data_IF_421863634546
#
_entry.id   IF_421863634546
#
_cell.length_a   1.000
_cell.length_b   1.000
_cell.length_c   1.000
_cell.angle_alpha   90.00
_cell.angle_beta   90.00
_cell.angle_gamma   90.00
#
_symmetry.space_group_name_H-M   'P 1'
#
loop_
_entity.id
_entity.type
_entity.pdbx_description
1 polymer ?
#
# COMPACT_ATOMS: atom_id res chain seq x y z
N UNK A 1 12.33 -15.65 -13.22
CA UNK A 1 12.63 -15.84 -14.79
C UNK A 1 12.09 -16.83 -15.65
N UNK A 2 11.94 -18.27 -15.16
CA UNK A 2 10.88 -19.07 -16.19
C UNK A 2 9.64 -18.18 -16.86
N UNK A 3 8.71 -17.79 -15.53
CA UNK A 3 7.74 -17.14 -15.80
C UNK A 3 7.27 -16.06 -17.04
N UNK A 4 8.70 -15.21 -16.88
CA UNK A 4 9.41 -14.13 -17.57
C UNK A 4 9.22 -14.66 -19.05
N UNK A 5 10.17 -15.65 -19.14
CA UNK A 5 10.38 -16.26 -20.77
C UNK A 5 9.28 -17.16 -21.48
N UNK A 6 8.50 -17.40 -20.06
CA UNK A 6 6.89 -18.03 -21.02
C UNK A 6 5.89 -17.16 -21.42
N UNK A 7 6.65 -15.66 -21.10
CA UNK A 7 5.40 -14.66 -20.79
C UNK A 7 3.93 -15.16 -20.18
N UNK A 8 4.25 -15.53 -18.87
CA UNK A 8 2.76 -15.65 -18.20
C UNK A 8 1.99 -14.42 -18.09
N UNK A 9 0.80 -14.59 -18.18
CA UNK A 9 -0.20 -13.12 -18.32
C UNK A 9 -0.12 -12.76 -16.43
N UNK A 10 0.11 -13.05 -15.17
CA UNK A 10 0.61 -12.96 -13.98
C UNK A 10 1.65 -11.82 -13.81
N UNK A 11 2.47 -11.93 -15.06
CA UNK A 11 3.94 -10.96 -14.99
C UNK A 11 3.45 -9.84 -15.48
N UNK A 12 3.00 -8.79 -14.40
CA UNK A 12 2.58 -6.90 -14.73
C UNK A 12 3.65 -6.35 -15.49
N UNK A 13 3.22 -5.48 -16.18
CA UNK A 13 4.45 -4.47 -16.47
C UNK A 13 5.47 -3.72 -15.52
N UNK A 14 5.03 -3.80 -14.31
CA UNK A 14 6.02 -2.58 -12.99
C UNK A 14 6.88 -4.31 -12.78
N UNK A 15 6.39 -5.15 -12.37
CA UNK A 15 7.41 -6.67 -12.36
C UNK A 15 8.31 -6.55 -13.45
N UNK A 16 8.12 -6.28 -14.82
CA UNK A 16 9.92 -6.27 -15.80
C UNK A 16 10.05 -5.51 -15.32
N UNK A 17 9.88 -3.83 -15.70
CA UNK A 17 10.10 -2.91 -15.38
C UNK A 17 11.30 -3.39 -13.57
N UNK A 18 10.42 -3.81 -12.30
CA UNK A 18 11.36 -4.08 -11.96
C UNK A 18 12.49 -5.13 -11.59
N UNK A 19 12.74 -5.60 -12.29
CA UNK A 19 13.53 -7.26 -12.67
C UNK A 19 14.60 -6.47 -13.68
N UNK A 20 14.18 -5.85 -14.64
CA UNK A 20 15.23 -5.11 -14.79
C UNK A 20 16.06 -4.54 -14.77
N UNK A 21 15.60 -3.27 -13.68
CA UNK A 21 16.30 -2.78 -12.72
C UNK A 21 17.21 -3.18 -11.72
N UNK A 22 16.56 -4.45 -10.68
CA UNK A 22 17.19 -5.20 -10.16
C UNK A 22 18.92 -5.83 -11.12
N UNK A 23 18.45 -6.44 -12.50
CA UNK A 23 18.98 -7.10 -13.42
C UNK A 23 20.31 -6.17 -13.53
N UNK A 24 20.27 -4.70 -13.61
CA UNK A 24 21.42 -4.01 -14.28
C UNK A 24 22.07 -2.83 -12.88
N UNK A 25 21.18 -3.40 -11.54
CA UNK A 25 22.20 -2.94 -10.72
C UNK A 25 21.34 -1.96 -10.11
N UNK A 26 20.32 -0.96 -10.39
CA UNK A 26 19.77 0.03 -10.66
C UNK A 26 18.77 -0.17 -9.47
N UNK A 27 19.17 0.78 -8.28
CA UNK A 27 17.75 0.52 -7.48
C UNK A 27 15.86 1.27 -8.27
N UNK A 28 15.14 0.23 -7.07
CA UNK A 28 13.72 0.82 -7.89
C UNK A 28 12.74 0.96 -6.85
N UNK A 29 11.66 2.04 -7.01
CA UNK A 29 11.01 2.26 -5.95
C UNK A 29 9.53 2.10 -6.71
N UNK A 30 8.75 1.91 -5.78
CA UNK A 30 7.39 1.58 -6.49
C UNK A 30 6.68 2.74 -5.59
N UNK A 31 6.04 3.67 -6.39
CA UNK A 31 5.00 4.76 -5.98
C UNK A 31 3.87 4.55 -5.86
N UNK A 32 3.10 3.35 -5.75
CA UNK A 32 2.43 2.91 -6.08
C UNK A 32 1.81 1.50 -5.86
N UNK A 33 -0.11 1.56 -5.66
CA UNK A 33 -0.21 0.12 -4.86
C UNK A 33 -0.59 -0.74 -4.94
N UNK A 34 0.43 -1.60 -6.34
CA UNK A 34 0.09 -2.94 -7.10
C UNK A 34 1.26 -3.43 -5.91
N UNK A 35 1.23 -5.47 -6.10
CA UNK A 35 1.91 -6.01 -5.62
C UNK A 35 3.10 -5.95 -6.40
N UNK A 36 3.73 -4.90 -6.85
CA UNK A 36 5.13 -5.62 -7.32
C UNK A 36 6.24 -6.61 -7.39
N UNK A 37 5.97 -6.17 -5.82
CA UNK A 37 7.15 -7.00 -5.07
C UNK A 37 7.19 -8.06 -4.85
N UNK A 38 6.96 -9.43 -5.31
CA UNK A 38 6.34 -10.72 -5.46
C UNK A 38 7.91 -11.49 -5.07
N UNK A 39 7.65 -12.50 -4.01
CA UNK A 39 8.29 -13.35 -3.50
C UNK A 39 9.84 -13.35 -4.26
N UNK A 40 9.62 -13.83 -5.36
CA UNK A 40 10.33 -14.52 -6.74
C UNK A 40 11.51 -12.87 -7.11
N UNK A 41 10.56 -11.70 -7.02
CA UNK A 41 11.23 -10.38 -7.47
C UNK A 41 12.11 -10.23 -6.13
N UNK A 42 12.02 -10.84 -4.92
CA UNK A 42 12.32 -10.12 -4.00
C UNK A 42 13.83 -10.60 -3.77
N UNK A 43 13.70 -12.21 -3.82
CA UNK A 43 14.59 -13.16 -4.06
C UNK A 43 15.84 -12.54 -4.77
N UNK A 44 15.45 -12.32 -6.19
CA UNK A 44 16.58 -11.75 -7.32
C UNK A 44 17.38 -10.44 -6.48
N UNK A 45 16.96 -9.10 -6.16
CA UNK A 45 17.22 -8.59 -5.73
C UNK A 45 17.92 -8.80 -4.49
N UNK A 46 17.70 -9.37 -3.51
CA UNK A 46 18.46 -10.09 -2.70
C UNK A 46 19.93 -10.83 -3.24
N UNK A 47 19.43 -11.60 -4.09
CA UNK A 47 20.36 -12.42 -4.76
C UNK A 47 21.60 -11.46 -5.66
N UNK A 48 21.14 -10.62 -5.98
CA UNK A 48 22.06 -9.50 -6.88
C UNK A 48 22.17 -8.33 -6.06
N UNK A 49 22.09 -7.91 -4.71
CA UNK A 49 22.24 -6.88 -3.82
C UNK A 49 21.46 -6.19 -4.68
N UNK A 50 20.61 -5.66 -5.30
CA UNK A 50 20.08 -4.34 -5.13
C UNK A 50 19.08 -3.78 -4.55
N UNK A 51 18.69 -2.91 -4.58
CA UNK A 51 17.71 -1.69 -3.60
C UNK A 51 16.34 -1.89 -4.30
N UNK A 52 15.33 -2.67 -3.82
CA UNK A 52 14.07 -2.25 -4.09
C UNK A 52 13.35 -1.29 -2.50
N UNK A 53 12.44 -0.56 -2.79
CA UNK A 53 11.34 -0.13 -2.05
C UNK A 53 10.16 0.31 -2.19
N UNK A 54 9.22 0.52 -1.51
CA UNK A 54 7.85 0.84 -1.45
C UNK A 54 6.64 0.30 -0.63
N UNK A 55 5.47 0.17 -0.62
CA UNK A 55 4.41 0.54 -1.93
C UNK A 55 3.84 1.25 -1.22
N UNK A 56 3.21 2.27 -2.46
CA UNK A 56 2.36 3.49 -2.45
C UNK A 56 2.81 4.77 -1.74
N UNK A 57 3.30 5.69 -1.83
CA UNK A 57 3.25 7.14 -1.80
C UNK A 57 2.34 7.87 0.04
N UNK A 58 2.96 7.65 0.74
CA UNK A 58 1.94 8.14 2.09
C UNK A 58 2.24 10.09 1.70
N UNK A 59 1.61 10.26 0.81
CA UNK A 59 1.57 12.16 1.09
C UNK A 59 0.44 12.61 1.78
N UNK A 60 -0.71 13.05 1.81
CA UNK A 60 -1.76 13.34 2.52
C UNK A 60 -2.35 12.93 3.20
N UNK A 61 -3.75 12.30 3.25
CA UNK A 61 -4.37 12.18 4.47
C UNK A 61 -4.17 10.63 5.17
N UNK A 62 -3.23 9.66 4.05
CA UNK A 62 -2.64 8.36 4.91
C UNK A 62 -1.55 8.64 5.99
N UNK A 63 -0.98 10.08 5.92
CA UNK A 63 0.38 10.98 6.64
C UNK A 63 -0.18 11.27 7.92
N UNK A 64 -1.65 11.89 7.40
CA UNK A 64 -2.31 12.52 8.90
C UNK A 64 -2.92 11.49 9.75
N UNK A 65 -3.70 10.62 8.79
CA UNK A 65 -4.30 9.83 9.36
C UNK A 65 -3.06 8.91 10.93
N UNK A 66 -2.23 8.08 10.05
CA UNK A 66 -1.01 7.73 11.25
C UNK A 66 -0.40 9.08 12.08
N UNK A 67 0.03 9.74 12.12
CA UNK A 67 0.28 10.76 12.95
C UNK A 67 -1.01 11.17 13.87
N UNK A 68 -2.06 11.09 14.24
CA UNK A 68 -3.18 10.87 14.18
C UNK A 68 -4.18 9.71 15.35
N UNK A 69 -3.63 9.14 14.44
CA UNK A 69 -3.86 7.59 15.26
C UNK A 69 -2.89 7.28 16.55
N UNK A 70 -1.54 7.22 16.14
CA UNK A 70 -0.72 7.22 17.01
C UNK A 70 -0.79 7.87 17.86
N UNK A 71 -1.01 9.40 17.72
CA UNK A 71 -1.26 10.45 18.85
C UNK A 71 -2.51 9.47 19.93
N UNK A 72 -3.57 9.36 19.10
CA UNK A 72 -4.70 9.13 20.19
C UNK A 72 -4.69 8.09 21.12
N UNK A 73 -4.17 7.09 20.26
CA UNK A 73 -3.50 5.28 21.09
C UNK A 73 -2.54 6.22 22.09
N UNK A 74 -1.52 6.75 21.89
CA UNK A 74 -0.72 7.10 22.51
C UNK A 74 -1.22 7.84 23.94
N UNK A 75 -1.89 8.55 23.71
CA UNK A 75 -2.52 9.67 24.58
C UNK A 75 -3.85 8.20 25.81
N UNK A 76 -4.17 7.26 25.17
CA UNK A 76 -5.06 6.18 26.25
C UNK A 76 -6.30 6.61 25.32
N UNK A 77 -6.71 7.34 24.52
CA UNK A 77 -7.74 7.28 23.70
C UNK A 77 -7.99 6.27 22.67
N UNK A 78 -9.34 5.75 23.19
CA UNK A 78 -9.52 4.67 21.96
C UNK A 78 -10.22 5.06 20.64
N UNK A 79 -9.84 5.32 19.62
CA UNK A 79 -10.37 5.35 18.35
C UNK A 79 -11.52 4.07 18.17
N UNK A 80 -12.80 4.53 18.31
CA UNK A 80 -13.91 3.55 17.69
C UNK A 80 -13.95 3.35 16.06
N UNK A 81 -14.20 4.63 15.45
CA UNK A 81 -14.57 4.33 13.82
C UNK A 81 -14.06 5.35 13.37
N UNK A 82 -13.26 4.66 11.99
CA UNK A 82 -12.05 5.65 10.88
C UNK A 82 -13.01 5.72 9.83
N UNK A 83 -13.62 7.03 9.41
CA UNK A 83 -14.00 7.04 7.88
C UNK A 83 -13.14 7.83 6.96
N UNK A 84 -12.47 7.37 5.89
CA UNK A 84 -12.01 8.32 5.41
C UNK A 84 -12.66 8.75 3.63
N UNK A 85 -12.80 9.30 3.68
CA UNK A 85 -13.59 9.87 2.10
C UNK A 85 -12.46 10.89 1.42
N UNK A 86 -12.15 10.57 -0.41
CA UNK A 86 -11.27 11.34 -0.83
C UNK A 86 -12.19 11.47 -2.36
N UNK A 87 -11.84 12.36 -3.15
CA UNK A 87 -12.45 13.01 -4.34
C UNK A 87 -11.38 13.62 -5.03
N UNK A 88 -11.33 13.45 -6.49
CA UNK A 88 -10.26 13.82 -7.38
C UNK A 88 -10.29 13.70 -8.94
N UNK A 89 -10.56 14.76 -9.56
CA UNK A 89 -10.60 14.67 -10.99
C UNK A 89 -9.54 14.46 -11.83
N UNK A 90 -8.06 14.32 -11.30
CA UNK A 90 -7.02 13.93 -12.51
C UNK A 90 -6.82 12.54 -13.21
N UNK A 91 -6.27 12.32 -13.79
CA UNK A 91 -6.12 11.05 -13.89
C UNK A 91 -6.00 9.57 -13.61
N UNK A 92 -5.29 9.98 -12.28
CA UNK A 92 -5.42 9.32 -10.94
C UNK A 92 -6.40 8.88 -10.22
N UNK A 93 -7.23 9.69 -10.43
CA UNK A 93 -9.08 9.98 -10.09
C UNK A 93 -9.73 9.06 -10.67
N UNK A 94 -9.29 9.05 -12.36
CA UNK A 94 -9.78 8.43 -13.46
C UNK A 94 -9.52 6.86 -13.64
N UNK A 95 -8.15 6.81 -13.20
CA UNK A 95 -7.68 5.24 -13.15
C UNK A 95 -8.20 4.41 -11.83
N UNK A 96 -8.12 5.20 -10.57
CA UNK A 96 -9.00 4.45 -9.63
C UNK A 96 -10.62 4.43 -9.33
N UNK A 97 -11.06 4.61 -10.41
CA UNK A 97 -12.77 4.67 -10.53
C UNK A 97 -13.27 3.15 -11.30
N UNK A 98 -12.04 2.17 -11.61
CA UNK A 98 -11.81 1.11 -11.75
C UNK A 98 -12.01 0.16 -10.51
N UNK A 99 -13.07 -0.80 -10.40
CA UNK A 99 -12.85 -1.22 -8.68
C UNK A 99 -11.08 -2.41 -8.66
N UNK A 100 -10.85 -2.64 -9.71
CA UNK A 100 -9.65 -3.82 -9.50
C UNK A 100 -8.00 -3.01 -9.12
N UNK A 101 -8.45 -0.82 -9.78
CA UNK A 101 -6.95 -0.27 -9.17
C UNK A 101 -7.83 0.18 -7.95
N UNK A 102 -8.83 0.66 -7.75
CA UNK A 102 -9.37 1.15 -5.96
C UNK A 102 -8.74 -0.25 -5.00
N UNK A 103 -9.32 -1.58 -5.26
CA UNK A 103 -8.95 -2.31 -4.48
C UNK A 103 -7.60 -2.70 -4.05
N UNK A 104 -6.79 -2.13 -4.69
CA UNK A 104 -5.14 -1.79 -4.13
C UNK A 104 -5.02 -0.99 -3.35
N UNK A 105 -5.56 0.30 -3.81
CA UNK A 105 -5.49 1.49 -3.03
C UNK A 105 -6.40 1.27 -1.72
N UNK A 106 -7.28 0.96 -1.75
CA UNK A 106 -8.11 0.75 -0.66
C UNK A 106 -6.76 -0.39 0.62
N UNK A 107 -6.29 -0.82 0.06
CA UNK A 107 -6.05 -2.42 1.13
C UNK A 107 -4.95 -1.18 1.69
N UNK A 108 -3.83 -0.77 0.85
CA UNK A 108 -2.75 0.53 1.26
C UNK A 108 -3.59 1.16 2.47
N UNK A 109 -4.21 2.17 2.25
CA UNK A 109 -4.97 2.75 2.89
C UNK A 109 -5.42 2.83 4.08
N UNK A 110 -6.24 1.37 4.48
CA UNK A 110 -6.94 0.69 5.40
C UNK A 110 -5.73 0.10 6.50
N UNK A 111 -4.54 -0.57 5.92
CA UNK A 111 -3.84 -1.33 6.89
C UNK A 111 -2.65 0.00 7.71
N UNK A 112 -3.08 1.03 7.60
CA UNK A 112 -1.87 1.79 8.52
C UNK A 112 -2.12 2.09 9.82
N UNK A 113 -3.49 1.61 10.45
CA UNK A 113 -4.30 1.54 11.41
C UNK A 113 -3.51 0.25 12.83
N UNK A 114 -3.43 -0.55 11.86
CA UNK A 114 -2.89 -1.83 11.98
C UNK A 114 -2.32 -1.99 13.73
N UNK A 115 -1.08 -1.60 13.19
CA UNK A 115 0.09 -1.33 13.72
C UNK A 115 -0.05 -0.90 15.07
N UNK A 116 -1.03 0.53 15.60
CA UNK A 116 -1.21 1.05 16.19
C UNK A 116 -2.33 0.73 16.98
N UNK A 117 -3.10 -0.11 16.62
CA UNK A 117 -4.15 -0.93 17.20
C UNK A 117 -4.19 -1.79 18.51
N UNK A 118 -3.04 -2.76 17.59
CA UNK A 118 -2.38 -4.14 18.17
C UNK A 118 -1.20 -3.54 18.92
N UNK A 119 -0.59 -2.37 19.27
CA UNK A 119 0.39 -2.00 19.98
C UNK A 119 -0.44 -1.62 21.63
N UNK A 120 -1.64 -1.72 21.99
CA UNK A 120 -2.05 -1.24 22.63
C UNK A 120 -3.49 -2.15 23.42
N UNK A 121 -3.35 -3.27 23.87
CA UNK A 121 -3.96 -4.06 24.79
C UNK A 121 -4.54 -3.85 25.35
N UNK A 122 -5.18 -2.57 26.15
CA UNK A 122 -5.62 -1.99 27.24
C UNK A 122 -7.25 -1.53 26.77
N UNK A 123 -6.63 -1.11 25.48
CA UNK A 123 -7.67 -0.19 24.71
C UNK A 123 -8.30 -1.43 23.54
N UNK A 124 -7.57 -2.03 23.14
CA UNK A 124 -8.07 -3.27 22.44
C UNK A 124 -7.97 -4.84 22.65
N UNK A 125 -9.32 -5.33 22.81
CA UNK A 125 -8.89 -6.44 22.32
C UNK A 125 -8.64 -7.50 21.57
N UNK A 126 -7.62 -8.55 21.81
CA UNK A 126 -7.41 -9.51 20.83
C UNK A 126 -8.03 -9.48 19.24
N UNK A 127 -8.16 -9.04 18.20
CA UNK A 127 -8.67 -9.31 16.97
C UNK A 127 -9.83 -7.57 17.14
N UNK A 128 -9.91 -6.90 18.08
CA UNK A 128 -10.48 -6.07 18.01
C UNK A 128 -10.38 -4.64 16.95
N UNK A 129 -10.85 -4.30 16.38
CA UNK A 129 -10.61 -2.94 15.32
C UNK A 129 -11.32 -2.20 15.31
N UNK A 130 -11.31 -0.89 15.21
CA UNK A 130 -11.97 0.51 14.63
C UNK A 130 -12.69 0.05 13.51
N UNK A 131 -13.94 0.72 13.51
CA UNK A 131 -14.55 0.64 11.94
C UNK A 131 -13.92 1.38 11.20
N UNK A 132 -13.72 0.88 10.15
CA UNK A 132 -12.69 1.29 9.14
C UNK A 132 -13.04 1.60 7.74
N UNK A 133 -13.88 2.39 7.09
CA UNK A 133 -13.61 2.85 5.55
C UNK A 133 -13.10 4.10 5.04
N UNK A 134 -12.77 3.42 3.54
CA UNK A 134 -11.62 4.26 3.30
C UNK A 134 -13.32 4.77 1.71
N UNK A 135 -12.87 5.73 1.25
CA UNK A 135 -13.93 5.90 -0.09
C UNK A 135 -13.30 6.43 -1.23
N UNK A 136 -12.63 6.68 -2.13
CA UNK A 136 -12.31 7.34 -3.08
C UNK A 136 -13.59 7.52 -4.54
N UNK A 137 -13.65 8.60 -4.92
CA UNK A 137 -14.38 9.03 -6.10
C UNK A 137 -14.15 9.90 -6.83
N UNK A 138 -14.14 9.58 -8.25
CA UNK A 138 -13.67 10.26 -9.55
C UNK A 138 -14.73 11.70 -9.47
N UNK A 139 -13.88 12.90 -9.34
CA UNK A 139 -15.52 13.59 -9.81
C UNK A 139 -14.02 14.96 -10.87
N UNK A 140 -14.43 14.89 -11.98
CA UNK A 140 -13.72 15.84 -12.91
C UNK A 140 -14.40 17.18 -12.83
#
# INVERSE_FOLDING_TARGET
MSSLDKNEPEISPSTIYAIACVLENVPFINGSPQNTFVPGLIELAIKKNSLIGGDDFKSGQTKMKSVLVDFLVGAGIKPTSIVSYNHLGNNDGMNLSAPQTFRSKEISKSNVVDDMVASNGILYEPGEHPDHVVVIKYVP
#
